data_IF_685032362910
#
_entry.id   IF_685032362910
#
_cell.length_a   1.000
_cell.length_b   1.000
_cell.length_c   1.000
_cell.angle_alpha   90.00
_cell.angle_beta   90.00
_cell.angle_gamma   90.00
#
_symmetry.space_group_name_H-M   'P 1'
#
loop_
_entity.id
_entity.type
_entity.pdbx_description
1 polymer ?
#
# COMPACT_ATOMS: atom_id res chain seq x y z
N UNK A 1 -31.52 16.19 -8.50
CA UNK A 1 -30.94 15.34 -8.69
C UNK A 1 -31.48 14.46 -7.18
N UNK A 2 -31.79 13.50 -6.79
CA UNK A 2 -32.46 13.03 -5.88
C UNK A 2 -31.45 12.35 -5.15
N UNK A 3 -31.78 12.42 -3.47
CA UNK A 3 -30.85 11.94 -2.64
C UNK A 3 -29.84 10.14 -2.79
N UNK A 4 -30.94 9.51 -3.56
CA UNK A 4 -30.81 7.46 -3.95
C UNK A 4 -29.92 8.17 -4.78
N UNK A 5 -29.45 9.07 -5.58
CA UNK A 5 -28.32 8.93 -6.65
C UNK A 5 -27.03 9.38 -6.41
N UNK A 6 -26.85 10.05 -5.49
CA UNK A 6 -25.71 10.42 -4.86
C UNK A 6 -25.19 8.88 -4.34
N UNK A 7 -25.96 8.60 -3.45
CA UNK A 7 -25.56 7.43 -2.61
C UNK A 7 -24.91 5.87 -3.39
N UNK A 8 -25.98 5.92 -4.90
CA UNK A 8 -25.37 5.06 -5.80
C UNK A 8 -24.05 5.03 -5.95
N UNK A 9 -23.51 6.54 -6.18
CA UNK A 9 -22.11 6.80 -6.47
C UNK A 9 -21.42 6.87 -5.44
N UNK A 10 -21.31 7.22 -4.17
CA UNK A 10 -20.42 7.19 -3.16
C UNK A 10 -19.90 5.48 -3.02
N UNK A 11 -18.32 5.32 -3.29
CA UNK A 11 -17.52 4.29 -2.86
C UNK A 11 -16.92 5.13 -1.42
N UNK A 12 -16.55 3.40 -0.40
CA UNK A 12 -16.17 4.07 0.45
C UNK A 12 -14.45 4.77 0.73
N UNK A 13 -14.49 4.47 -0.91
CA UNK A 13 -12.80 5.27 -0.69
C UNK A 13 -12.71 6.02 -2.58
N UNK A 14 -13.84 7.16 -2.31
CA UNK A 14 -13.63 7.74 -4.37
C UNK A 14 -11.51 8.21 -4.41
N UNK A 15 -11.68 8.03 -5.73
CA UNK A 15 -10.22 8.37 -6.18
C UNK A 15 -9.18 7.10 -5.71
N UNK A 16 -9.89 6.49 -4.67
CA UNK A 16 -8.51 4.58 -4.36
C UNK A 16 -8.53 4.24 -5.57
N UNK A 17 -9.38 3.90 -6.52
CA UNK A 17 -9.01 2.49 -7.52
C UNK A 17 -8.46 3.50 -8.47
N UNK A 18 -8.37 4.52 -9.22
CA UNK A 18 -7.09 5.07 -9.70
C UNK A 18 -5.91 5.13 -9.75
N UNK A 19 -5.99 5.60 -8.17
CA UNK A 19 -4.36 5.84 -7.72
C UNK A 19 -4.06 4.33 -7.32
N UNK A 20 -4.66 3.14 -7.29
CA UNK A 20 -4.28 1.90 -7.20
C UNK A 20 -3.67 1.12 -8.55
N UNK A 21 -4.49 1.80 -9.46
CA UNK A 21 -4.59 1.41 -10.80
C UNK A 21 -2.95 2.32 -11.37
N UNK A 22 -2.74 3.34 -10.63
CA UNK A 22 -1.54 3.92 -11.06
C UNK A 22 -0.30 3.08 -10.32
N UNK A 23 -0.60 2.66 -9.45
CA UNK A 23 0.85 2.13 -8.87
C UNK A 23 0.68 0.73 -9.38
N UNK A 24 -0.33 -0.06 -9.77
CA UNK A 24 0.07 -1.33 -10.36
C UNK A 24 0.61 -1.05 -12.08
N UNK A 25 0.11 -0.10 -12.83
CA UNK A 25 1.01 -0.35 -13.92
C UNK A 25 2.72 0.34 -13.35
N UNK A 26 3.16 0.81 -12.33
CA UNK A 26 4.27 1.14 -11.97
C UNK A 26 5.33 -0.24 -11.25
N UNK A 27 4.46 -1.58 -11.45
CA UNK A 27 5.14 -2.63 -10.52
C UNK A 27 5.73 -3.43 -12.20
N UNK A 28 7.06 -3.08 -11.72
CA UNK A 28 7.63 -4.04 -12.87
C UNK A 28 7.56 -5.69 -13.22
N UNK A 29 7.59 -5.65 -14.21
CA UNK A 29 7.32 -7.20 -14.82
C UNK A 29 8.44 -7.95 -14.87
N UNK A 30 8.51 -8.85 -13.54
CA UNK A 30 9.72 -9.36 -13.50
C UNK A 30 9.20 -11.22 -13.42
N UNK A 31 10.49 -11.98 -13.89
CA UNK A 31 10.37 -13.67 -13.17
C UNK A 31 11.43 -13.91 -12.85
N UNK A 32 11.22 -14.56 -11.66
CA UNK A 32 9.70 -15.01 -11.07
C UNK A 32 9.36 -13.51 -10.67
N UNK A 33 7.82 -13.26 -10.71
CA UNK A 33 7.01 -11.93 -9.99
C UNK A 33 7.32 -11.47 -8.70
N UNK A 34 7.59 -9.93 -8.68
CA UNK A 34 7.88 -9.50 -7.15
C UNK A 34 6.68 -9.53 -6.01
N UNK A 35 7.37 -9.54 -5.15
CA UNK A 35 6.59 -9.74 -3.76
C UNK A 35 6.12 -8.87 -3.72
N UNK A 36 5.30 -7.72 -3.21
CA UNK A 36 4.66 -6.41 -2.58
C UNK A 36 4.29 -6.64 -1.54
N UNK A 37 4.85 -5.90 -0.46
CA UNK A 37 4.70 -5.31 0.97
C UNK A 37 3.58 -4.41 1.14
N UNK A 38 2.56 -4.56 1.48
CA UNK A 38 1.77 -3.38 1.29
C UNK A 38 1.66 -3.14 3.19
N UNK A 39 2.06 -1.42 3.04
CA UNK A 39 1.79 -1.11 4.17
C UNK A 39 0.39 -0.96 4.86
N UNK A 40 -0.76 -1.17 4.18
CA UNK A 40 -2.22 -1.26 4.55
C UNK A 40 -2.92 -2.04 4.18
N UNK A 41 -3.96 -2.63 4.68
CA UNK A 41 -4.81 -4.07 3.87
C UNK A 41 -6.08 -3.25 2.59
N UNK A 42 -6.25 -1.63 3.02
CA UNK A 42 -6.97 -1.77 2.14
C UNK A 42 -6.46 -0.90 0.62
N UNK A 43 -4.97 -0.94 0.36
CA UNK A 43 -4.82 -0.80 -0.49
C UNK A 43 -4.21 -2.02 -1.22
N UNK A 44 -3.25 -2.85 -0.28
CA UNK A 44 -2.95 -4.03 -0.36
C UNK A 44 -4.13 -5.12 -1.40
N UNK A 45 -5.11 -5.25 -0.60
CA UNK A 45 -6.29 -6.29 -0.96
C UNK A 45 -6.57 -5.78 -2.52
N UNK A 46 -7.16 -4.44 -3.09
CA UNK A 46 -7.05 -4.01 -4.59
C UNK A 46 -6.07 -4.29 -5.59
N UNK A 47 -4.98 -4.36 -4.70
CA UNK A 47 -3.53 -4.70 -5.96
C UNK A 47 -3.90 -6.24 -5.64
N UNK A 48 -3.88 -6.92 -5.05
CA UNK A 48 -3.89 -8.26 -4.81
C UNK A 48 -4.73 -9.04 -5.99
N UNK A 49 -6.63 -8.53 -5.67
CA UNK A 49 -7.51 -8.69 -6.03
C UNK A 49 -8.21 -8.61 -7.56
N UNK A 50 -7.55 -6.69 -7.84
CA UNK A 50 -8.16 -6.58 -9.12
C UNK A 50 -7.13 -6.38 -9.98
N UNK A 51 -5.37 -6.49 -9.56
CA UNK A 51 -4.64 -6.11 -10.40
C UNK A 51 -3.46 -7.66 -10.61
N UNK A 52 -4.18 -8.56 -9.52
CA UNK A 52 -3.10 -10.09 -9.35
C UNK A 52 -1.61 -10.56 -9.35
N UNK A 53 -1.48 -8.99 -8.36
CA UNK A 53 0.15 -8.34 -7.56
C UNK A 53 -0.12 -9.60 -6.08
N UNK A 54 1.40 -10.47 -6.35
CA UNK A 54 1.31 -11.15 -5.17
C UNK A 54 1.96 -10.62 -3.76
N UNK A 55 0.47 -9.89 -3.35
CA UNK A 55 0.38 -8.97 -2.24
C UNK A 55 0.67 -9.40 -0.77
N UNK A 56 1.60 -8.93 0.46
CA UNK A 56 1.59 -9.38 2.08
C UNK A 56 1.40 -8.10 2.53
N UNK A 57 0.26 -8.61 3.37
CA UNK A 57 -0.07 -7.19 4.45
C UNK A 57 1.44 -6.73 5.37
N UNK A 58 1.48 -5.83 5.03
CA UNK A 58 2.78 -5.31 6.77
C UNK A 58 2.42 -4.34 7.14
N UNK A 59 1.20 -4.18 7.62
CA UNK A 59 0.55 -2.99 8.18
C UNK A 59 1.12 -2.99 10.09
N UNK A 60 1.65 -4.53 10.31
CA UNK A 60 2.08 -4.59 11.52
C UNK A 60 2.96 -4.90 11.85
N UNK A 61 4.54 -5.09 10.68
CA UNK A 61 5.48 -5.14 11.37
C UNK A 61 6.40 -4.03 11.40
N UNK A 62 5.98 -2.89 11.58
CA UNK A 62 6.44 -1.48 11.73
C UNK A 62 6.28 -1.22 13.35
N UNK A 63 5.36 -2.34 14.00
CA UNK A 63 4.75 -1.61 14.97
C UNK A 63 5.34 -2.28 16.47
N UNK A 64 6.13 -3.11 15.86
CA UNK A 64 6.99 -3.66 17.03
C UNK A 64 8.89 -3.23 16.35
N UNK A 65 10.02 -3.68 16.87
CA UNK A 65 11.20 -3.45 16.53
C UNK A 65 11.43 -4.90 16.24
N UNK A 66 10.98 -6.40 17.19
CA UNK A 66 11.04 -7.66 17.03
C UNK A 66 10.06 -8.13 15.59
N UNK A 67 8.81 -7.63 15.35
CA UNK A 67 8.29 -8.14 13.91
C UNK A 67 8.42 -7.29 13.23
N UNK A 68 9.49 -6.56 13.31
CA UNK A 68 9.82 -5.76 11.64
C UNK A 68 11.14 -6.34 11.62
N UNK A 69 12.10 -6.80 12.32
CA UNK A 69 13.61 -7.80 12.45
C UNK A 69 13.09 -9.21 11.77
N UNK A 70 12.10 -9.47 12.42
CA UNK A 70 11.31 -10.94 12.19
C UNK A 70 10.85 -10.75 10.46
N UNK A 71 10.18 -9.87 9.89
CA UNK A 71 9.51 -9.64 8.47
C UNK A 71 10.85 -9.50 7.87
N UNK A 72 11.75 -8.46 8.23
CA UNK A 72 12.99 -8.53 7.67
C UNK A 72 13.92 -9.51 6.96
N UNK A 73 13.99 -10.23 8.30
CA UNK A 73 14.62 -11.58 8.18
C UNK A 73 14.04 -12.50 6.97
N UNK A 74 12.45 -12.91 6.80
CA UNK A 74 11.43 -13.70 6.08
C UNK A 74 11.74 -12.93 4.75
N UNK A 75 11.85 -11.36 4.38
CA UNK A 75 12.02 -11.15 3.11
C UNK A 75 13.23 -11.66 2.65
N UNK A 76 14.29 -11.26 3.45
CA UNK A 76 15.36 -11.97 3.25
C UNK A 76 15.76 -13.25 2.85
N UNK A 77 15.00 -13.86 3.27
CA UNK A 77 14.99 -15.40 2.56
C UNK A 77 14.23 -15.43 1.51
N UNK A 78 13.43 -14.98 1.10
CA UNK A 78 12.32 -15.12 -0.06
C UNK A 78 13.13 -14.58 -1.06
N UNK A 79 14.42 -13.07 -0.72
CA UNK A 79 14.65 -12.42 -1.52
C UNK A 79 15.81 -13.20 -2.21
N UNK A 80 16.51 -14.21 -0.59
CA UNK A 80 17.39 -15.43 -1.40
C UNK A 80 16.92 -16.22 -2.77
N UNK A 81 15.82 -16.57 -2.65
CA UNK A 81 15.31 -17.41 -3.76
C UNK A 81 15.41 -16.72 -5.44
N UNK A 82 15.80 -15.24 -5.31
CA UNK A 82 15.77 -14.51 -6.55
C UNK A 82 14.51 -13.83 -7.09
N UNK A 83 13.56 -13.94 -5.76
CA UNK A 83 12.22 -13.26 -5.64
C UNK A 83 12.28 -11.75 -5.13
N UNK A 84 11.91 -10.69 -6.36
CA UNK A 84 12.15 -9.40 -5.67
C UNK A 84 11.18 -9.01 -4.68
N UNK A 85 11.72 -8.14 -3.75
CA UNK A 85 10.79 -7.39 -2.98
C UNK A 85 10.62 -5.89 -2.88
N UNK A 86 9.31 -5.81 -3.25
CA UNK A 86 8.52 -4.12 -3.26
C UNK A 86 7.96 -3.89 -2.20
N UNK A 87 8.16 -2.68 -1.41
CA UNK A 87 7.59 -2.12 -0.78
C UNK A 87 6.35 -1.00 -0.97
N UNK A 88 5.12 -1.45 -0.90
CA UNK A 88 4.14 -0.18 -1.24
C UNK A 88 3.71 0.46 -0.20
N UNK A 89 4.12 2.05 0.45
CA UNK A 89 3.58 2.52 1.34
C UNK A 89 2.85 3.74 0.98
N UNK A 90 1.96 4.00 2.00
CA UNK A 90 0.58 5.37 1.96
C UNK A 90 1.10 6.20 2.94
N UNK A 91 2.62 5.74 3.71
CA UNK A 91 2.33 6.85 4.84
C UNK A 91 2.97 7.89 4.90
N UNK A 92 2.90 9.19 5.17
CA UNK A 92 4.01 10.48 4.88
C UNK A 92 5.87 9.96 5.02
N UNK A 93 5.88 9.58 6.16
CA UNK A 93 7.40 8.73 6.63
C UNK A 93 7.93 7.90 5.59
N UNK A 94 6.71 7.29 4.69
CA UNK A 94 6.91 6.40 3.09
C UNK A 94 8.04 5.01 3.63
N UNK A 95 9.21 4.98 3.53
CA UNK A 95 9.63 3.45 4.09
C UNK A 95 10.10 3.90 5.73
N UNK A 96 10.72 5.07 5.72
CA UNK A 96 11.12 5.39 7.42
C UNK A 96 10.03 5.11 8.26
N UNK A 97 9.22 4.38 8.38
CA UNK A 97 8.50 4.24 9.59
C UNK A 97 9.06 2.77 9.93
N UNK A 98 9.56 2.19 9.18
CA UNK A 98 10.34 1.09 9.59
C UNK A 98 11.66 1.24 10.48
N UNK A 99 11.23 1.07 11.97
CA UNK A 99 12.04 1.29 12.98
C UNK A 99 13.79 0.71 12.94
N UNK A 100 13.96 0.02 12.12
CA UNK A 100 15.34 -0.56 11.74
C UNK A 100 15.35 -0.75 10.12
N UNK A 101 16.03 0.14 9.42
CA UNK A 101 16.40 0.17 8.13
C UNK A 101 17.11 -1.26 7.73
N UNK A 102 16.88 -2.47 7.43
CA UNK A 102 17.35 -3.48 6.94
C UNK A 102 17.41 -3.37 5.51
N UNK A 103 18.74 -2.54 4.96
CA UNK A 103 18.58 -2.82 3.98
C UNK A 103 18.13 -1.68 3.04
N UNK A 104 18.62 -1.15 1.59
CA UNK A 104 18.70 -0.30 0.74
C UNK A 104 16.94 -0.01 0.55
N UNK A 105 16.77 1.26 0.01
CA UNK A 105 14.96 1.34 -0.76
C UNK A 105 15.43 1.94 -1.82
N UNK A 106 15.20 1.45 -3.10
CA UNK A 106 14.97 2.62 -3.98
C UNK A 106 13.63 2.92 -4.89
N UNK A 107 13.00 4.04 -4.67
CA UNK A 107 12.23 4.79 -5.33
C UNK A 107 12.00 4.16 -6.74
N UNK A 108 10.81 3.96 -6.98
CA UNK A 108 10.53 3.39 -7.96
C UNK A 108 9.03 4.07 -8.52
N UNK A 109 8.61 4.42 -7.74
CA UNK A 109 7.32 5.57 -8.15
C UNK A 109 6.95 6.10 -7.09
N UNK A 110 6.22 7.31 -7.58
CA UNK A 110 5.62 8.27 -6.30
C UNK A 110 4.39 8.85 -6.66
N UNK A 111 3.15 8.66 -6.26
CA UNK A 111 2.28 9.28 -6.90
C UNK A 111 1.76 11.11 -6.32
N UNK A 112 2.90 11.74 -5.60
CA UNK A 112 2.74 12.96 -5.07
C UNK A 112 1.24 12.61 -4.53
N UNK A 113 0.61 13.77 -3.68
CA UNK A 113 0.02 13.73 -2.92
C UNK A 113 -1.43 13.50 -3.59
N UNK A 114 -2.47 12.70 -3.28
CA UNK A 114 -3.50 11.91 -3.99
C UNK A 114 -4.76 12.36 -2.83
N UNK A 115 -6.17 12.91 -3.16
CA UNK A 115 -6.97 13.05 -2.24
C UNK A 115 -8.33 11.74 -2.18
N UNK A 116 -7.94 11.22 -1.26
CA UNK A 116 -8.94 9.98 -1.16
C UNK A 116 -9.93 10.14 -0.37
N UNK A 117 -11.93 10.17 -0.62
CA UNK A 117 -12.88 10.56 0.27
C UNK A 117 -12.96 9.08 0.55
N UNK A 118 -13.41 9.47 1.93
CA UNK A 118 -13.15 7.92 2.81
C UNK A 118 -14.79 8.61 3.27
N UNK A 119 -16.16 7.80 3.02
CA UNK A 119 -16.91 8.09 3.45
C UNK A 119 -17.14 7.38 5.06
N UNK A 120 -17.92 7.96 5.58
CA UNK A 120 -17.97 8.03 7.49
C UNK A 120 -19.17 7.36 7.37
N UNK A 121 -19.16 5.78 7.96
CA UNK A 121 -20.58 5.64 8.32
C UNK A 121 -20.37 5.40 10.27
N UNK A 122 -21.55 6.78 10.46
CA UNK A 122 -22.19 6.76 11.92
C UNK A 122 -23.65 6.85 12.01
N UNK A 123 -23.80 6.23 13.51
CA UNK A 123 -25.56 5.93 13.02
C UNK A 123 -26.27 7.29 13.43
N UNK A 124 -25.28 8.31 13.84
CA UNK A 124 -26.09 9.97 13.98
C UNK A 124 -26.11 10.34 12.45
N UNK A 125 -25.58 9.73 11.43
CA UNK A 125 -25.36 10.63 10.19
C UNK A 125 -26.39 10.20 9.51
N UNK A 126 -27.70 11.41 9.29
CA UNK A 126 -28.59 11.28 8.41
C UNK A 126 -28.30 11.20 6.91
N UNK A 127 -27.13 11.30 6.62
CA UNK A 127 -26.67 11.56 5.14
C UNK A 127 -25.76 11.07 5.13
N UNK A 128 -24.90 10.87 3.91
CA UNK A 128 -23.64 10.04 3.87
C UNK A 128 -22.54 11.01 3.55
N UNK A 129 -21.72 11.42 4.78
CA UNK A 129 -20.32 12.49 4.66
C UNK A 129 -19.01 11.89 4.79
N UNK A 130 -18.38 12.33 3.76
CA UNK A 130 -17.03 11.88 3.37
C UNK A 130 -16.04 13.43 4.04
N UNK A 131 -15.03 12.45 4.07
CA UNK A 131 -13.76 13.49 4.40
C UNK A 131 -12.33 13.01 3.64
N UNK A 132 -12.04 14.09 3.06
CA UNK A 132 -10.75 14.30 2.38
C UNK A 132 -9.72 13.81 2.94
N UNK A 133 -9.42 12.41 2.58
CA UNK A 133 -7.78 12.00 3.49
C UNK A 133 -6.72 12.27 2.37
N UNK A 134 -5.91 12.77 2.71
CA UNK A 134 -4.78 13.26 1.58
C UNK A 134 -3.87 11.90 2.08
N UNK A 135 -3.41 11.62 1.00
CA UNK A 135 -2.51 9.96 0.61
C UNK A 135 -1.10 10.46 0.08
N UNK A 136 0.02 9.58 0.38
CA UNK A 136 0.97 9.61 -0.74
C UNK A 136 1.52 8.04 -1.25
N UNK A 137 1.26 7.59 -2.41
CA UNK A 137 1.69 6.14 -2.72
C UNK A 137 2.84 6.19 -3.24
N UNK A 138 3.72 5.06 -2.42
CA UNK A 138 5.27 5.22 -3.09
C UNK A 138 5.54 3.56 -2.86
N UNK A 139 6.00 3.26 -4.35
CA UNK A 139 6.88 1.68 -4.42
C UNK A 139 7.97 1.88 -4.51
N UNK A 140 9.22 1.23 -3.25
CA UNK A 140 10.19 1.10 -3.43
C UNK A 140 10.53 -0.26 -3.82
N UNK A 141 11.56 -0.31 -4.51
CA UNK A 141 12.54 -1.79 -4.76
C UNK A 141 13.49 -1.20 -2.86
N UNK A 142 13.46 -3.24 -2.83
CA UNK A 142 14.14 -3.68 -1.45
C UNK A 142 15.19 -4.14 -1.74
N UNK A 143 16.37 -3.42 -1.64
CA UNK A 143 18.02 -4.98 -1.66
C UNK A 143 18.33 -5.13 0.03
N UNK A 144 17.91 -5.96 0.16
CA UNK A 144 19.01 -6.66 1.39
C UNK A 144 19.97 -6.32 1.79
N UNK A 145 20.79 -5.80 2.98
CA UNK A 145 22.14 -5.57 3.20
C UNK A 145 22.79 -6.51 2.94
N UNK A 146 24.30 -6.06 2.28
CA UNK A 146 24.81 -7.35 1.67
C UNK A 146 25.40 -8.41 3.32
N UNK A 147 25.56 -9.39 2.48
CA UNK A 147 26.11 -10.43 3.80
C UNK A 147 27.44 -9.98 4.31
#
# INVERSE_FOLDING_TARGET
>A
MPKAYRGLQARDYNGLPQAIAEVAANIPATDPPAIILADHFAWGTPLAMIHGQNVLNGERIWQSETLCSQGFDALSRIHATGRPILFFTSTEAGHSVYPTPHGEFTLLYDSGTVVIQQVLHRPEFTDFKSVAKPKRFRLYRWSPPNP
#
